data_IF_998940083478
#
_entry.id   IF_998940083478
#
_cell.length_a   1.000
_cell.length_b   1.000
_cell.length_c   1.000
_cell.angle_alpha   90.00
_cell.angle_beta   90.00
_cell.angle_gamma   90.00
#
_symmetry.space_group_name_H-M   'P 1'
#
loop_
_entity.id
_entity.type
_entity.pdbx_description
1 polymer ?
#
# COMPACT_ATOMS: atom_id res chain seq x y z
N UNK A 1 0.47 -15.28 -6.62
CA UNK A 1 0.71 -15.23 -5.05
C UNK A 1 -0.41 -14.96 -4.33
N UNK A 2 -0.75 -15.82 -3.28
CA UNK A 2 -2.31 -15.82 -2.54
C UNK A 2 -1.43 -16.07 -0.79
N UNK A 3 -2.19 -14.97 -0.25
CA UNK A 3 -1.90 -14.71 1.11
C UNK A 3 -3.17 -14.42 1.99
N UNK A 4 -3.60 -15.05 2.69
CA UNK A 4 -5.17 -15.17 3.29
C UNK A 4 -5.01 -15.80 4.67
N UNK A 5 -6.10 -15.01 5.30
CA UNK A 5 -6.34 -15.76 6.24
C UNK A 5 -5.35 -15.76 7.75
N UNK A 6 -4.38 -15.01 7.61
CA UNK A 6 -3.04 -14.84 8.96
C UNK A 6 -3.38 -13.75 9.68
N UNK A 7 -2.81 -13.78 10.59
CA UNK A 7 -2.24 -12.53 11.67
C UNK A 7 -0.98 -12.86 11.41
N UNK A 8 -0.53 -10.88 11.07
CA UNK A 8 0.81 -10.89 11.10
C UNK A 8 1.07 -9.51 12.23
N UNK A 9 1.91 -9.73 13.58
CA UNK A 9 2.55 -9.43 14.21
C UNK A 9 3.86 -8.42 14.35
N UNK A 10 4.33 -7.34 14.88
CA UNK A 10 5.83 -6.88 15.35
C UNK A 10 6.28 -6.76 14.35
N UNK A 11 5.92 -6.53 12.70
CA UNK A 11 6.87 -7.09 11.94
C UNK A 11 7.74 -5.40 12.22
N UNK A 12 9.08 -5.91 11.99
CA UNK A 12 10.72 -4.41 12.23
C UNK A 12 10.32 -3.55 10.65
N UNK A 13 9.67 -4.18 9.66
CA UNK A 13 9.93 -3.82 8.79
C UNK A 13 9.04 -3.35 7.70
N UNK A 14 8.74 -3.24 6.41
CA UNK A 14 7.78 -3.77 5.79
C UNK A 14 6.87 -4.89 6.08
N UNK A 15 5.86 -5.51 6.30
CA UNK A 15 5.15 -6.36 6.43
C UNK A 15 4.87 -7.43 5.27
N UNK A 16 4.00 -6.77 4.32
CA UNK A 16 3.77 -7.95 3.18
C UNK A 16 4.61 -7.04 2.03
N UNK A 17 5.23 -7.37 1.43
CA UNK A 17 5.65 -6.62 0.09
C UNK A 17 6.17 -7.42 -1.13
N UNK A 18 5.34 -7.55 -2.00
CA UNK A 18 4.88 -8.54 -2.93
C UNK A 18 5.87 -7.78 -4.08
N UNK A 19 7.15 -7.87 -4.68
CA UNK A 19 7.63 -7.20 -5.46
C UNK A 19 7.38 -7.87 -7.28
N UNK A 20 7.11 -7.08 -7.89
CA UNK A 20 7.53 -7.97 -9.58
C UNK A 20 6.79 -8.95 -9.64
N UNK A 21 5.62 -9.38 -8.97
CA UNK A 21 4.39 -9.89 -8.97
C UNK A 21 3.24 -9.83 -9.98
N UNK A 22 3.09 -10.50 -10.70
CA UNK A 22 1.48 -10.99 -10.69
C UNK A 22 0.62 -11.80 -10.41
N UNK A 23 -0.61 -11.31 -10.67
CA UNK A 23 -2.00 -12.10 -9.72
C UNK A 23 -1.18 -12.54 -8.50
N UNK A 24 -1.63 -11.23 -7.71
CA UNK A 24 -1.57 -11.20 -6.35
C UNK A 24 -2.68 -11.20 -5.86
N UNK A 25 -2.65 -12.11 -4.43
CA UNK A 25 -4.22 -11.78 -3.67
C UNK A 25 -3.83 -11.95 -2.04
N UNK A 26 -4.49 -10.74 -1.62
CA UNK A 26 -3.99 -10.75 0.03
C UNK A 26 -5.52 -10.62 0.34
N UNK A 27 -5.55 -11.29 1.33
CA UNK A 27 -7.16 -11.57 1.68
C UNK A 27 -7.60 -11.72 2.92
N UNK A 28 -8.33 -10.89 3.63
CA UNK A 28 -8.58 -11.55 5.32
C UNK A 28 -7.19 -11.45 5.74
N UNK A 29 -6.73 -10.93 5.99
CA UNK A 29 -5.72 -10.59 6.67
C UNK A 29 -5.51 -9.59 7.70
N UNK A 30 -4.83 -9.52 9.04
CA UNK A 30 -4.57 -9.12 10.07
C UNK A 30 -3.51 -8.66 10.09
N UNK A 31 -2.86 -7.60 10.28
CA UNK A 31 -1.77 -6.63 10.05
C UNK A 31 -1.99 -6.13 11.80
N UNK A 32 -1.00 -6.24 12.64
CA UNK A 32 -1.05 -5.34 13.66
C UNK A 32 0.84 -5.25 14.53
N UNK A 33 0.84 -3.82 13.95
CA UNK A 33 2.43 -3.19 14.40
C UNK A 33 2.44 -2.32 15.04
N UNK A 34 2.08 -3.00 16.55
CA UNK A 34 1.75 -1.64 17.65
C UNK A 34 3.55 -0.87 17.66
N UNK A 35 3.61 0.10 17.10
CA UNK A 35 5.05 0.74 17.93
C UNK A 35 5.17 1.50 19.26
N UNK A 36 5.64 1.33 20.47
CA UNK A 36 6.35 1.60 21.43
C UNK A 36 6.51 3.84 21.16
N UNK A 37 6.68 3.66 20.16
CA UNK A 37 7.05 5.02 19.85
C UNK A 37 5.21 5.77 18.74
N UNK A 38 5.52 6.61 18.87
CA UNK A 38 4.05 6.61 18.72
C UNK A 38 3.80 6.50 16.74
N UNK A 39 4.75 6.33 16.31
CA UNK A 39 5.07 5.98 14.85
C UNK A 39 6.43 5.05 14.65
N UNK A 40 6.22 3.89 14.63
CA UNK A 40 7.22 3.29 14.26
C UNK A 40 7.78 3.30 12.60
N UNK A 41 9.22 3.80 12.33
CA UNK A 41 8.99 4.12 11.21
C UNK A 41 9.38 2.83 10.07
N UNK A 42 8.63 2.46 8.76
CA UNK A 42 8.67 1.72 7.95
C UNK A 42 8.29 0.39 8.67
N UNK A 43 6.90 0.34 9.53
CA UNK A 43 6.39 -0.85 9.85
C UNK A 43 5.12 -0.47 9.15
N UNK A 44 4.80 0.09 7.52
CA UNK A 44 4.29 -0.28 6.42
C UNK A 44 3.20 -2.02 6.50
N UNK A 45 2.28 -2.07 6.39
CA UNK A 45 1.46 -2.95 6.00
C UNK A 45 1.44 -3.57 5.29
N UNK A 46 0.81 -3.41 4.01
CA UNK A 46 1.12 -4.40 2.27
C UNK A 46 1.80 -3.05 1.56
N UNK A 47 2.67 -3.85 1.06
CA UNK A 47 3.89 -2.44 0.21
C UNK A 47 3.90 -3.32 -1.54
N UNK A 48 2.43 -3.55 -2.18
CA UNK A 48 2.66 -3.64 -3.95
C UNK A 48 3.92 -2.98 -4.24
N UNK A 49 5.07 -3.56 -5.14
CA UNK A 49 6.03 -3.00 -5.46
C UNK A 49 6.72 -3.33 -7.31
N UNK A 50 5.84 -2.26 -7.98
CA UNK A 50 5.79 -2.97 -9.88
C UNK A 50 5.11 -4.29 -9.95
N UNK A 51 3.96 -4.69 -8.83
CA UNK A 51 3.28 -5.67 -9.53
C UNK A 51 2.16 -5.60 -10.38
N UNK A 52 1.26 -6.44 -10.92
CA UNK A 52 -0.10 -6.11 -11.49
C UNK A 52 -0.70 -7.13 -10.84
N UNK A 53 -2.15 -6.65 -11.25
CA UNK A 53 -3.54 -7.59 -10.85
C UNK A 53 -3.68 -8.27 -9.48
N UNK A 54 -3.35 -6.82 -8.53
CA UNK A 54 -3.15 -7.14 -7.27
C UNK A 54 -4.87 -6.69 -6.75
N UNK A 55 -5.25 -7.54 -5.99
CA UNK A 55 -6.59 -7.97 -4.98
C UNK A 55 -6.50 -7.42 -3.98
N UNK A 56 -6.81 -6.61 -2.95
CA UNK A 56 -6.65 -6.53 -1.52
C UNK A 56 -7.60 -6.33 -0.88
N UNK A 57 -8.02 -7.48 0.19
CA UNK A 57 -9.90 -7.54 -0.06
C UNK A 57 -9.77 -7.75 1.76
N UNK A 58 -11.00 -7.17 2.67
CA UNK A 58 -11.67 -7.78 3.97
C UNK A 58 -9.65 -7.70 4.98
N UNK A 59 -8.88 -7.09 5.28
CA UNK A 59 -8.20 -7.01 6.04
C UNK A 59 -8.35 -5.88 7.14
N UNK A 60 -7.36 -5.83 8.24
CA UNK A 60 -7.43 -5.22 9.25
C UNK A 60 -6.33 -4.97 9.05
N UNK A 61 -5.70 -3.40 9.29
CA UNK A 61 -4.46 -2.73 9.36
C UNK A 61 -4.30 -1.48 10.40
N UNK A 62 -3.58 -2.13 10.90
CA UNK A 62 -2.90 -1.18 12.50
C UNK A 62 -1.35 -0.79 12.59
N UNK A 63 -0.34 -0.14 11.87
CA UNK A 63 1.12 -0.12 11.98
C UNK A 63 1.12 1.43 12.48
N UNK A 64 2.95 1.36 12.08
CA UNK A 64 2.96 2.44 13.19
C UNK A 64 3.75 3.44 11.20
N UNK A 65 3.36 3.14 9.93
CA UNK A 65 3.93 3.76 8.61
C UNK A 65 2.73 3.88 7.96
N UNK A 66 2.78 3.35 6.63
CA UNK A 66 1.40 3.59 5.91
C UNK A 66 0.96 2.06 5.79
N UNK A 67 -0.81 2.08 5.94
CA UNK A 67 -0.98 0.90 5.82
C UNK A 67 -1.50 -0.38 4.85
N UNK A 68 -1.64 0.29 3.34
CA UNK A 68 -1.02 0.29 2.35
C UNK A 68 -0.32 1.22 1.18
N UNK A 69 0.89 0.68 0.99
CA UNK A 69 1.71 1.17 0.07
C UNK A 69 1.84 0.97 -1.23
N UNK A 70 1.32 1.81 -2.41
CA UNK A 70 1.24 1.27 -3.21
C UNK A 70 3.04 1.43 -4.36
N UNK A 71 4.29 1.18 -4.58
CA UNK A 71 5.25 1.25 -5.16
C UNK A 71 5.68 0.97 -6.26
N UNK A 72 6.64 1.82 -7.08
CA UNK A 72 7.12 0.99 -8.94
C UNK A 72 8.58 1.54 -8.59
N UNK A 73 9.26 1.44 -7.61
CA UNK A 73 10.81 1.63 -8.03
C UNK A 73 10.89 2.82 -7.43
N UNK A 74 12.54 3.45 -7.05
CA UNK A 74 12.86 4.37 -6.92
C UNK A 74 13.65 4.98 -7.82
N UNK A 75 13.26 6.84 -8.12
CA UNK A 75 14.67 7.49 -9.10
C UNK A 75 14.86 6.75 -10.08
N UNK A 76 15.97 6.61 -10.35
CA UNK A 76 16.90 6.13 -12.02
C UNK A 76 16.60 4.76 -11.76
N UNK A 77 16.56 3.77 -10.92
CA UNK A 77 16.51 2.64 -10.90
C UNK A 77 14.76 2.65 -11.39
N UNK A 78 13.98 3.28 -10.65
CA UNK A 78 12.93 2.93 -10.96
C UNK A 78 12.45 3.07 -11.72
N UNK A 79 12.92 4.58 -12.79
CA UNK A 79 12.21 5.08 -13.90
C UNK A 79 13.14 4.03 -15.38
N UNK A 80 13.81 3.02 -14.67
CA UNK A 80 15.19 2.46 -15.56
C UNK A 80 14.54 1.32 -15.91
N UNK A 81 13.77 0.23 -14.81
CA UNK A 81 12.85 -0.90 -15.33
C UNK A 81 11.22 -0.58 -15.61
N UNK A 82 11.24 0.69 -15.50
CA UNK A 82 9.62 0.95 -15.90
C UNK A 82 8.35 0.11 -15.85
N UNK A 83 8.66 -0.48 -14.72
CA UNK A 83 7.22 -0.73 -14.42
C UNK A 83 6.55 -0.74 -13.30
N UNK A 84 5.31 0.02 -13.91
CA UNK A 84 4.40 0.40 -13.18
C UNK A 84 3.96 -0.32 -12.26
N UNK A 85 3.31 0.21 -11.44
CA UNK A 85 2.31 -0.80 -10.36
C UNK A 85 0.96 -0.28 -10.99
N UNK A 86 -0.06 -1.77 -11.11
CA UNK A 86 -1.10 -1.47 -12.04
C UNK A 86 -2.09 -2.24 -12.23
N UNK A 87 -3.57 -2.25 -12.17
CA UNK A 87 -4.61 -3.08 -12.09
C UNK A 87 -4.81 -3.30 -10.35
N UNK A 88 -5.18 -2.82 -9.87
CA UNK A 88 -5.52 -2.75 -8.37
C UNK A 88 -6.44 -2.31 -7.85
N UNK A 89 -6.96 -3.48 -7.16
CA UNK A 89 -8.37 -3.22 -6.29
C UNK A 89 -8.39 -3.31 -4.76
N UNK A 90 -8.30 -2.88 -3.81
CA UNK A 90 -8.33 -2.33 -2.14
C UNK A 90 -10.00 -2.35 -2.04
N UNK A 91 -10.38 -3.18 -1.10
CA UNK A 91 -11.73 -3.03 -0.60
C UNK A 91 -12.13 -3.91 0.54
N UNK A 92 -12.99 -2.97 1.03
CA UNK A 92 -13.60 -3.84 2.56
C UNK A 92 -12.13 -3.89 3.64
N UNK A 93 -11.49 -2.62 3.57
CA UNK A 93 -10.12 -2.76 4.80
C UNK A 93 -10.68 -1.51 5.62
N UNK A 94 -10.22 -2.05 6.77
CA UNK A 94 -10.32 -1.12 8.28
C UNK A 94 -9.08 -1.11 8.62
N UNK A 95 -8.61 0.26 8.48
CA UNK A 95 -6.94 0.92 8.76
C UNK A 95 -7.35 1.62 9.67
N UNK A 96 -6.98 1.16 10.94
CA UNK A 96 -6.88 2.08 12.32
C UNK A 96 -5.70 2.73 13.06
N UNK A 97 -4.60 2.61 12.25
CA UNK A 97 -3.19 3.63 12.66
C UNK A 97 -2.32 3.85 11.66
N UNK A 98 -2.16 4.49 11.27
CA UNK A 98 -0.72 4.51 10.42
C UNK A 98 -0.43 5.96 9.70
N UNK A 99 0.57 6.63 8.82
CA UNK A 99 0.65 7.91 8.53
C UNK A 99 -0.43 8.13 7.14
N UNK A 100 -0.73 6.66 6.54
CA UNK A 100 -1.79 6.58 5.15
C UNK A 100 -2.52 5.53 5.62
N UNK A 101 -4.01 5.43 5.30
CA UNK A 101 -4.51 4.25 4.98
C UNK A 101 -3.98 3.87 3.56
N UNK A 102 -4.52 4.37 2.46
CA UNK A 102 -3.90 4.22 1.50
C UNK A 102 -2.80 4.55 0.56
N UNK A 103 -1.47 5.02 0.37
CA UNK A 103 -0.58 5.72 -0.15
C UNK A 103 -0.61 4.80 -1.53
N UNK A 104 0.17 6.05 -2.38
CA UNK A 104 0.83 6.10 -3.78
C UNK A 104 2.32 6.68 -3.31
N UNK A 105 3.66 5.88 -3.69
CA UNK A 105 4.53 6.42 -3.16
C UNK A 105 5.43 6.54 -1.67
N UNK A 106 6.76 7.02 -1.05
CA UNK A 106 7.33 7.86 -2.07
C UNK A 106 7.81 7.19 -3.32
N UNK A 107 8.27 5.63 -3.30
CA UNK A 107 8.85 5.41 -4.80
C UNK A 107 7.86 4.88 -5.47
N UNK A 108 7.53 5.62 -6.68
CA UNK A 108 6.52 5.58 -7.32
C UNK A 108 7.02 6.20 -8.89
N UNK A 109 8.47 5.75 -9.17
CA UNK A 109 9.63 6.15 -10.56
C UNK A 109 8.81 5.38 -11.76
N UNK A 110 8.65 4.30 -11.26
CA UNK A 110 7.84 3.47 -12.69
C UNK A 110 6.48 3.50 -12.82
N UNK A 111 5.60 4.48 -12.24
CA UNK A 111 4.43 4.56 -12.57
C UNK A 111 3.37 3.76 -11.31
N UNK A 112 2.28 4.46 -11.17
CA UNK A 112 0.89 3.63 -10.64
C UNK A 112 -0.55 3.94 -11.86
N UNK A 113 -1.03 3.02 -11.87
CA UNK A 113 -2.47 3.57 -12.85
C UNK A 113 -3.39 2.27 -12.77
N UNK A 114 -4.75 2.49 -12.96
CA UNK A 114 -5.39 1.83 -12.75
C UNK A 114 -5.77 1.44 -11.22
N UNK A 115 -6.65 2.17 -10.72
CA UNK A 115 -6.36 1.58 -8.99
C UNK A 115 -7.31 2.25 -8.58
N UNK A 116 -8.67 1.05 -7.90
CA UNK A 116 -9.56 1.02 -7.14
C UNK A 116 -9.63 1.29 -5.85
N UNK A 117 -10.28 2.01 -4.85
CA UNK A 117 -9.62 2.07 -3.72
C UNK A 117 -11.85 2.21 -2.71
N UNK A 118 -12.26 1.37 -2.66
CA UNK A 118 -13.64 1.27 -2.16
C UNK A 118 -14.08 0.21 -1.14
N UNK A 119 -15.23 1.25 -0.25
CA UNK A 119 -15.87 0.25 1.14
C UNK A 119 -14.75 0.14 1.88
N UNK A 120 -13.94 0.95 2.60
CA UNK A 120 -12.60 1.12 3.18
C UNK A 120 -12.93 2.31 4.58
N UNK A 121 -12.75 1.61 5.68
CA UNK A 121 -12.97 2.13 6.83
C UNK A 121 -11.22 3.24 7.31
N UNK A 122 -11.03 4.34 7.34
CA UNK A 122 -9.75 4.65 7.97
C UNK A 122 -10.06 5.98 9.12
N UNK A 123 -9.59 5.08 10.48
CA UNK A 123 -9.93 5.51 11.68
C UNK A 123 -8.32 5.95 12.68
N UNK A 124 -8.11 6.80 12.62
CA UNK A 124 -6.80 7.09 13.12
C UNK A 124 -5.55 7.16 12.47
N UNK A 125 -5.73 7.20 10.83
CA UNK A 125 -4.23 7.36 10.28
C UNK A 125 -4.39 8.56 10.19
N UNK A 126 -2.92 9.42 9.64
CA UNK A 126 -3.20 10.89 9.29
C UNK A 126 -3.53 10.99 8.34
N UNK A 127 -3.97 10.58 7.30
CA UNK A 127 -4.29 10.69 5.99
C UNK A 127 -5.11 9.20 5.65
N UNK A 128 -6.60 9.84 5.02
CA UNK A 128 -7.14 8.32 4.41
C UNK A 128 -6.31 7.91 3.27
N UNK A 129 -6.46 8.56 1.82
CA UNK A 129 -5.67 8.70 0.95
C UNK A 129 -4.61 9.98 0.77
N UNK A 130 -3.29 8.87 0.45
CA UNK A 130 -2.03 9.83 0.10
C UNK A 130 -1.42 9.62 -1.20
N UNK A 131 -1.62 10.26 -1.86
CA UNK A 131 0.21 10.61 -3.02
C UNK A 131 0.92 11.44 -2.61
N UNK A 132 2.66 10.91 -2.38
CA UNK A 132 3.62 10.99 -1.92
C UNK A 132 5.08 10.72 -3.13
N UNK A 133 5.67 12.26 -3.14
CA UNK A 133 6.76 12.17 -4.45
C UNK A 133 7.73 13.00 -3.33
N UNK A 134 8.86 13.03 -4.71
CA UNK A 134 9.88 14.33 -4.27
C UNK A 134 10.32 14.81 -5.70
N UNK A 135 10.59 15.99 -5.88
CA UNK A 135 11.30 16.35 -7.11
C UNK A 135 12.55 15.08 -7.72
N UNK A 136 12.61 14.89 -9.31
CA UNK A 136 13.31 14.11 -9.05
C UNK A 136 12.79 12.78 -9.24
N UNK A 137 11.76 12.43 -8.04
CA UNK A 137 11.37 10.96 -8.58
C UNK A 137 10.64 10.27 -9.78
N UNK A 138 9.88 11.11 -10.66
CA UNK A 138 9.50 10.76 -11.54
C UNK A 138 8.05 9.84 -11.79
N UNK A 139 7.95 9.34 -12.56
CA UNK A 139 6.83 8.20 -12.48
C UNK A 139 5.41 9.36 -12.97
N UNK A 140 4.31 8.48 -13.29
CA UNK A 140 2.70 8.84 -13.29
C UNK A 140 2.13 8.43 -12.55
N UNK A 141 0.99 9.19 -12.01
CA UNK A 141 -0.49 8.55 -10.85
C UNK A 141 -1.50 9.19 -12.15
N UNK A 142 -2.06 7.95 -12.67
CA UNK A 142 -3.30 7.81 -13.12
C UNK A 142 -4.43 7.30 -13.19
N UNK A 143 -5.77 7.32 -13.77
CA UNK A 143 -6.66 6.36 -13.57
C UNK A 143 -6.71 5.78 -12.17
N UNK A 144 -6.74 6.98 -10.89
CA UNK A 144 -7.38 6.57 -9.32
C UNK A 144 -8.67 6.80 -9.46
N UNK A 145 -9.35 5.43 -8.78
CA UNK A 145 -11.06 6.15 -8.10
C UNK A 145 -11.03 5.49 -6.90
N UNK A 146 -11.38 6.56 -5.92
CA UNK A 146 -12.07 6.18 -4.63
C UNK A 146 -13.28 6.91 -4.49
N UNK A 147 -13.97 5.52 -3.58
CA UNK A 147 -15.40 5.54 -3.74
C UNK A 147 -15.63 4.94 -1.94
N UNK A 148 -16.94 5.52 -1.73
CA UNK A 148 -17.60 4.47 -0.34
C UNK A 148 -16.54 4.86 0.63
N UNK A 149 -16.38 5.99 0.81
CA UNK A 149 -15.19 5.79 1.99
C UNK A 149 -15.54 6.56 3.18
N UNK A 150 -14.90 5.99 4.36
CA UNK A 150 -15.27 6.71 5.84
C UNK A 150 -13.98 6.69 6.57
#
# INVERSE_FOLDING_TARGET
MLIENVKIVNSPFWTINPAFCDNVTVHGVTIYNPSKDPKGPNTDGINPSSCRNVRISDCFISVGDDCITIKSGRDADGRKYGKACENITITNCVMLSGHGGVVIGSEMSGGVRRVTISNCVFDGTDSGIRLKSSRGRGGVVEELRVDNIV
#
